data_IF_355742617894
#
_entry.id   IF_355742617894
#
_cell.length_a   1.000
_cell.length_b   1.000
_cell.length_c   1.000
_cell.angle_alpha   90.00
_cell.angle_beta   90.00
_cell.angle_gamma   90.00
#
_symmetry.space_group_name_H-M   'P 1'
#
loop_
_entity.id
_entity.type
_entity.pdbx_description
1 polymer ?
#
# COMPACT_ATOMS: atom_id res chain seq x y z
N UNK A 1 -27.14 5.97 -33.08
CA UNK A 1 -26.73 6.43 -32.15
C UNK A 1 -25.61 6.82 -32.28
N UNK A 2 -25.00 7.76 -32.66
CA UNK A 2 -23.71 8.58 -32.67
C UNK A 2 -24.00 10.10 -33.10
N UNK A 3 -24.69 10.66 -31.80
CA UNK A 3 -24.79 12.52 -31.40
C UNK A 3 -23.67 13.06 -30.77
N UNK A 4 -22.53 12.47 -30.61
CA UNK A 4 -21.79 12.47 -29.37
C UNK A 4 -19.87 12.20 -29.55
N UNK A 5 -20.01 11.91 -31.06
CA UNK A 5 -18.40 10.98 -31.38
C UNK A 5 -17.73 10.27 -30.60
N UNK A 6 -18.65 8.86 -29.22
CA UNK A 6 -18.73 8.37 -28.80
C UNK A 6 -19.72 7.12 -28.45
N UNK A 7 -19.41 5.55 -28.48
CA UNK A 7 -20.70 4.78 -27.85
C UNK A 7 -21.27 5.20 -26.90
N UNK A 8 -22.58 5.31 -25.96
CA UNK A 8 -22.73 5.16 -24.57
C UNK A 8 -23.38 3.61 -24.82
N UNK A 9 -23.60 3.06 -23.31
CA UNK A 9 -23.67 1.97 -22.72
C UNK A 9 -24.59 2.13 -21.41
N UNK A 10 -25.61 1.92 -20.84
CA UNK A 10 -26.68 1.31 -21.64
C UNK A 10 -27.37 2.12 -22.75
N UNK A 11 -27.65 1.90 -23.65
CA UNK A 11 -28.03 2.66 -24.85
C UNK A 11 -29.34 3.99 -24.63
N UNK A 12 -30.36 3.06 -23.68
CA UNK A 12 -31.42 3.98 -23.50
C UNK A 12 -31.22 5.05 -22.36
N UNK A 13 -30.37 5.51 -22.06
CA UNK A 13 -29.53 6.27 -20.45
C UNK A 13 -28.79 7.59 -21.36
N UNK A 14 -29.10 8.44 -20.94
CA UNK A 14 -28.68 9.66 -21.34
C UNK A 14 -26.73 10.22 -20.40
N UNK A 15 -26.01 9.93 -20.57
CA UNK A 15 -24.79 10.84 -19.65
C UNK A 15 -24.65 11.48 -19.03
N UNK A 16 -24.85 12.05 -17.72
CA UNK A 16 -25.36 13.31 -17.12
C UNK A 16 -23.85 14.32 -18.07
N UNK A 17 -24.72 15.76 -17.71
CA UNK A 17 -23.74 16.53 -18.23
C UNK A 17 -22.32 16.75 -17.81
N UNK A 18 -22.22 16.46 -16.43
CA UNK A 18 -20.21 16.42 -16.53
C UNK A 18 -19.53 15.30 -16.84
N UNK A 19 -20.19 14.10 -17.38
CA UNK A 19 -19.35 12.95 -18.17
C UNK A 19 -19.66 13.51 -19.62
N UNK A 20 -20.60 14.14 -20.06
CA UNK A 20 -20.18 14.40 -22.11
C UNK A 20 -19.05 15.61 -21.70
N UNK A 21 -19.40 16.32 -21.10
CA UNK A 21 -18.00 17.52 -20.60
C UNK A 21 -16.85 17.12 -20.37
N UNK A 22 -16.35 16.20 -19.61
CA UNK A 22 -15.66 15.30 -19.88
C UNK A 22 -14.87 14.47 -20.90
N UNK A 23 -16.04 14.02 -21.93
CA UNK A 23 -15.38 13.32 -22.83
C UNK A 23 -15.16 14.25 -24.12
N UNK A 24 -15.75 16.03 -23.78
CA UNK A 24 -15.21 16.87 -24.88
C UNK A 24 -14.10 17.27 -24.21
N UNK A 25 -13.86 17.98 -22.88
CA UNK A 25 -12.85 17.75 -22.00
C UNK A 25 -11.12 16.89 -23.43
N UNK A 26 -11.77 15.39 -23.28
CA UNK A 26 -10.63 14.64 -23.25
C UNK A 26 -9.97 14.77 -25.03
N UNK A 27 -11.26 15.11 -26.07
CA UNK A 27 -11.37 15.42 -27.01
C UNK A 27 -10.60 17.16 -27.13
N UNK A 28 -10.24 18.06 -26.80
CA UNK A 28 -9.87 18.72 -26.21
C UNK A 28 -8.36 18.83 -26.14
N UNK A 29 -8.20 18.22 -24.85
CA UNK A 29 -7.06 17.43 -24.26
C UNK A 29 -5.89 17.37 -25.80
N UNK A 30 -6.45 17.12 -26.67
CA UNK A 30 -5.83 15.90 -28.30
C UNK A 30 -5.86 14.26 -27.77
N UNK A 31 -7.23 13.85 -27.52
CA UNK A 31 -7.60 12.54 -26.80
C UNK A 31 -8.27 12.60 -27.46
N UNK A 32 -9.05 10.71 -27.57
CA UNK A 32 -10.51 10.70 -28.26
C UNK A 32 -11.48 10.24 -26.72
N UNK A 33 -12.04 9.93 -26.48
CA UNK A 33 -13.38 9.65 -25.77
C UNK A 33 -14.38 8.47 -26.72
N UNK A 34 -14.07 7.25 -26.17
CA UNK A 34 -14.13 5.86 -26.98
C UNK A 34 -15.40 5.57 -27.16
N UNK A 35 -16.17 5.36 -25.49
CA UNK A 35 -17.39 5.14 -25.11
C UNK A 35 -17.40 5.52 -23.81
N UNK A 36 -18.79 5.83 -23.45
CA UNK A 36 -19.10 6.28 -21.97
C UNK A 36 -19.98 5.21 -21.94
N UNK A 37 -19.76 4.66 -20.56
CA UNK A 37 -20.46 2.90 -19.91
C UNK A 37 -20.94 3.43 -18.98
N UNK A 38 -22.05 2.73 -18.17
CA UNK A 38 -22.18 2.17 -16.60
C UNK A 38 -21.76 1.21 -16.27
N UNK A 39 -20.91 1.47 -15.10
CA UNK A 39 -20.25 0.23 -14.64
C UNK A 39 -21.24 -0.40 -14.15
N UNK A 40 -20.14 -2.06 -13.69
CA UNK A 40 -22.40 -3.09 -13.62
C UNK A 40 -22.30 -3.08 -12.44
N UNK A 41 -21.74 -2.54 -10.87
CA UNK A 41 -22.11 -2.74 -9.49
C UNK A 41 -22.90 -1.34 -9.35
N UNK A 42 -21.82 0.17 -9.44
CA UNK A 42 -22.54 1.24 -8.69
C UNK A 42 -23.70 1.61 -9.87
N UNK A 43 -23.64 1.48 -11.22
CA UNK A 43 -24.00 2.27 -11.90
C UNK A 43 -23.57 3.91 -12.20
N UNK A 44 -22.48 4.07 -11.73
CA UNK A 44 -21.39 5.14 -12.04
C UNK A 44 -20.99 4.78 -13.85
N UNK A 45 -20.65 6.49 -14.06
CA UNK A 45 -20.57 6.50 -15.49
C UNK A 45 -19.18 6.58 -15.40
N UNK A 46 -18.72 5.72 -16.47
CA UNK A 46 -16.91 6.01 -16.74
C UNK A 46 -16.98 6.32 -18.27
N UNK A 47 -15.60 6.63 -18.46
CA UNK A 47 -14.97 6.38 -20.23
C UNK A 47 -14.14 6.04 -20.52
N UNK A 48 -14.41 5.07 -21.32
CA UNK A 48 -12.99 4.49 -22.29
C UNK A 48 -12.30 5.50 -23.10
N UNK A 49 -11.65 5.66 -23.59
CA UNK A 49 -10.52 6.54 -23.70
C UNK A 49 -8.98 6.82 -23.79
N UNK A 50 -8.61 7.35 -25.77
CA UNK A 50 -7.09 7.57 -25.80
C UNK A 50 -6.69 8.48 -25.25
N UNK A 51 -6.21 8.64 -24.58
CA UNK A 51 -5.43 10.32 -23.74
C UNK A 51 -4.05 10.39 -24.38
N UNK A 52 -3.50 11.77 -24.51
CA UNK A 52 -2.18 12.27 -24.77
C UNK A 52 -1.44 11.32 -24.08
N UNK A 53 -0.48 10.60 -24.20
CA UNK A 53 0.52 10.06 -23.19
C UNK A 53 0.92 11.05 -22.55
N UNK A 54 1.29 12.34 -22.90
CA UNK A 54 2.26 13.86 -22.57
C UNK A 54 1.06 14.01 -20.94
N UNK A 55 0.00 13.69 -21.19
CA UNK A 55 -1.03 14.57 -20.61
C UNK A 55 -0.94 13.27 -19.25
N UNK A 56 -0.79 12.39 -19.12
CA UNK A 56 -1.17 11.36 -18.62
C UNK A 56 0.44 10.91 -17.07
N UNK A 57 0.01 11.28 -16.09
CA UNK A 57 1.24 11.34 -14.87
C UNK A 57 0.96 10.39 -13.90
N UNK A 58 2.02 9.82 -13.28
CA UNK A 58 1.57 9.07 -11.74
C UNK A 58 0.20 9.96 -11.14
N UNK A 59 -0.12 9.44 -10.21
CA UNK A 59 -0.72 10.41 -9.07
C UNK A 59 0.18 10.49 -7.65
N UNK A 60 0.26 12.31 -7.66
CA UNK A 60 1.20 12.82 -6.92
C UNK A 60 1.89 11.64 -5.17
N UNK A 61 0.47 10.75 -5.31
CA UNK A 61 0.74 10.20 -4.09
C UNK A 61 0.84 8.41 -3.86
N UNK A 62 0.91 8.00 -5.28
CA UNK A 62 0.96 6.76 -5.40
C UNK A 62 2.67 5.92 -5.12
N UNK A 63 2.90 4.85 -5.30
CA UNK A 63 4.02 4.25 -4.94
C UNK A 63 4.87 4.47 -5.73
N UNK A 64 6.46 4.41 -5.74
CA UNK A 64 7.56 4.59 -6.26
C UNK A 64 7.64 3.02 -7.50
N UNK A 65 7.81 3.54 -8.90
CA UNK A 65 7.70 2.43 -9.50
C UNK A 65 8.73 1.62 -9.91
N UNK A 66 8.47 0.26 -9.67
CA UNK A 66 9.61 -0.95 -9.48
C UNK A 66 10.22 -0.90 -10.79
N UNK A 67 11.42 -0.80 -10.57
CA UNK A 67 12.42 -0.96 -12.06
C UNK A 67 12.14 -2.44 -12.71
N UNK A 68 12.71 -2.96 -12.08
CA UNK A 68 12.25 -4.33 -12.40
C UNK A 68 11.11 -4.88 -12.93
N UNK A 69 10.12 -4.42 -12.31
CA UNK A 69 8.64 -4.51 -12.77
C UNK A 69 7.92 -4.07 -14.33
N UNK A 70 8.26 -2.54 -14.42
CA UNK A 70 8.19 -2.57 -15.18
C UNK A 70 9.01 -2.54 -16.69
N UNK A 71 10.33 -3.25 -16.54
CA UNK A 71 11.33 -3.30 -17.66
C UNK A 71 10.49 -5.28 -18.00
N UNK A 72 10.38 -6.21 -16.77
CA UNK A 72 9.39 -7.20 -17.24
C UNK A 72 7.93 -7.01 -18.36
N UNK A 73 7.40 -6.16 -17.89
CA UNK A 73 6.29 -5.94 -18.54
C UNK A 73 6.55 -5.50 -20.07
N UNK A 74 7.59 -4.11 -19.56
CA UNK A 74 8.04 -3.97 -21.47
C UNK A 74 8.40 -5.09 -22.28
N UNK A 75 9.32 -5.67 -21.49
CA UNK A 75 9.57 -6.98 -22.63
C UNK A 75 8.50 -7.96 -23.19
N UNK A 76 7.52 -8.28 -22.16
CA UNK A 76 6.06 -9.08 -22.29
C UNK A 76 5.42 -8.32 -23.56
N UNK A 77 5.03 -6.80 -23.07
CA UNK A 77 4.38 -5.92 -24.23
C UNK A 77 5.01 -6.47 -25.53
N UNK A 78 6.44 -5.70 -25.81
CA UNK A 78 7.03 -6.02 -26.90
C UNK A 78 7.31 -7.49 -27.51
N UNK A 79 6.81 -8.70 -27.04
CA UNK A 79 6.95 -9.88 -27.24
C UNK A 79 5.87 -10.27 -27.73
N UNK A 80 5.04 -9.57 -27.38
CA UNK A 80 3.22 -10.23 -27.46
C UNK A 80 3.04 -8.80 -28.36
N UNK A 81 3.13 -8.08 -28.49
CA UNK A 81 3.00 -6.51 -29.58
C UNK A 81 1.75 -6.45 -29.36
N UNK A 82 1.41 -6.27 -28.02
CA UNK A 82 -0.12 -6.09 -27.55
C UNK A 82 -0.12 -4.93 -26.29
N UNK A 83 -1.20 -3.89 -26.58
CA UNK A 83 -0.92 -3.91 -25.25
C UNK A 83 -2.69 -3.62 -24.42
N UNK A 84 -2.73 -4.70 -23.62
CA UNK A 84 -4.37 -5.08 -23.83
C UNK A 84 -4.96 -4.44 -22.54
N UNK A 85 -4.40 -4.06 -21.20
CA UNK A 85 -5.28 -3.47 -19.67
C UNK A 85 -4.87 -2.28 -20.01
N UNK A 86 -5.77 -1.49 -20.11
CA UNK A 86 -6.20 0.05 -19.87
C UNK A 86 -5.97 1.09 -18.81
N UNK A 87 -4.98 1.82 -18.38
CA UNK A 87 -5.00 2.07 -16.87
C UNK A 87 -6.48 2.80 -16.01
N UNK A 88 -6.69 3.16 -15.11
CA UNK A 88 -7.46 3.83 -14.86
C UNK A 88 -6.94 5.43 -14.79
N UNK A 89 -7.52 6.35 -14.89
CA UNK A 89 -7.67 7.74 -14.60
C UNK A 89 -8.37 8.66 -14.38
N UNK A 90 -8.23 9.90 -13.53
CA UNK A 90 -9.09 11.05 -13.57
C UNK A 90 -8.31 12.41 -13.46
N UNK A 91 -9.10 12.92 -14.72
CA UNK A 91 -9.03 14.84 -14.77
C UNK A 91 -8.74 15.34 -13.75
N UNK A 92 -6.93 16.18 -13.36
CA UNK A 92 -7.29 16.81 -12.40
C UNK A 92 -6.53 18.00 -13.06
N UNK A 93 -6.74 19.31 -12.91
CA UNK A 93 -6.09 20.67 -13.24
C UNK A 93 -5.39 20.90 -15.28
N UNK A 94 -5.84 20.08 -15.65
CA UNK A 94 -5.80 19.94 -17.20
C UNK A 94 -4.69 18.32 -17.69
N UNK A 95 -4.24 17.68 -16.65
CA UNK A 95 -3.33 16.41 -16.50
C UNK A 95 -4.84 15.47 -16.14
N UNK A 96 -4.08 14.16 -16.34
CA UNK A 96 -4.55 12.58 -16.05
C UNK A 96 -3.96 12.28 -15.05
N UNK A 97 -4.32 11.64 -13.86
CA UNK A 97 -3.42 11.38 -13.35
C UNK A 97 -4.59 9.64 -12.96
N UNK A 98 -2.72 9.02 -12.79
CA UNK A 98 -3.32 7.18 -12.96
C UNK A 98 -3.54 6.85 -11.73
N UNK A 99 -4.41 6.62 -10.83
CA UNK A 99 -4.28 5.93 -9.53
C UNK A 99 -4.17 3.88 -9.80
N UNK A 100 -4.09 3.84 -10.79
CA UNK A 100 -3.84 2.50 -11.24
C UNK A 100 -3.36 2.52 -12.32
N UNK A 101 -2.04 1.92 -12.88
CA UNK A 101 -1.84 1.15 -14.11
C UNK A 101 -0.14 2.45 -14.26
N UNK A 102 0.11 3.15 -13.42
CA UNK A 102 1.39 3.60 -13.77
C UNK A 102 2.54 2.75 -14.15
N UNK A 103 3.31 1.17 -13.89
CA UNK A 103 3.71 0.66 -14.93
C UNK A 103 3.45 0.52 -15.94
N UNK A 104 2.06 0.29 -16.53
CA UNK A 104 1.58 0.60 -17.95
C UNK A 104 1.76 1.52 -18.81
N UNK A 105 1.85 2.70 -18.09
CA UNK A 105 1.85 4.56 -17.85
C UNK A 105 3.57 4.38 -18.44
N UNK A 106 4.22 4.16 -17.45
CA UNK A 106 5.30 3.90 -17.81
C UNK A 106 6.17 3.05 -19.02
N UNK A 107 5.34 2.05 -19.33
CA UNK A 107 5.85 0.92 -20.95
C UNK A 107 5.44 1.76 -22.00
N UNK A 108 4.20 2.50 -21.71
CA UNK A 108 4.01 3.46 -23.36
C UNK A 108 4.75 4.51 -23.31
N UNK A 109 5.08 4.86 -22.08
CA UNK A 109 6.27 5.92 -22.37
C UNK A 109 7.71 5.29 -22.85
N UNK A 110 8.41 4.10 -22.49
CA UNK A 110 9.59 4.20 -22.97
C UNK A 110 9.01 3.03 -24.37
N UNK A 111 8.21 2.60 -24.79
CA UNK A 111 7.68 2.33 -26.13
C UNK A 111 7.51 3.26 -27.31
N UNK A 112 7.56 5.02 -26.25
CA UNK A 112 7.12 6.39 -27.24
C UNK A 112 5.41 6.02 -27.87
N UNK A 113 4.50 5.51 -27.17
CA UNK A 113 3.28 5.63 -27.99
C UNK A 113 2.66 7.00 -27.40
N UNK A 114 2.03 7.39 -28.68
CA UNK A 114 1.56 8.62 -28.59
C UNK A 114 0.39 8.55 -28.03
N UNK A 115 -0.67 7.59 -27.76
CA UNK A 115 -1.97 7.50 -26.61
C UNK A 115 -1.41 6.43 -25.44
N UNK A 116 -2.37 6.75 -24.24
CA UNK A 116 -2.53 5.86 -23.51
C UNK A 116 -4.52 5.74 -23.23
N UNK A 117 -4.21 4.30 -23.46
CA UNK A 117 -5.75 3.54 -23.29
C UNK A 117 -6.29 4.00 -21.81
N UNK A 118 -7.17 4.29 -21.46
CA UNK A 118 -7.68 4.16 -20.34
C UNK A 118 -9.11 4.06 -19.70
N UNK A 119 -9.47 3.56 -18.72
CA UNK A 119 -10.80 3.97 -18.25
C UNK A 119 -10.74 5.72 -17.34
N UNK A 120 -11.27 6.37 -17.92
CA UNK A 120 -11.76 7.83 -16.85
C UNK A 120 -12.57 7.89 -16.20
N UNK A 121 -12.29 8.15 -15.20
CA UNK A 121 -13.36 8.10 -13.68
C UNK A 121 -13.63 9.74 -13.72
N UNK A 122 -15.07 9.94 -13.85
CA UNK A 122 -15.16 11.32 -13.60
C UNK A 122 -15.26 11.89 -11.98
N UNK A 123 -15.54 10.74 -11.18
CA UNK A 123 -15.22 11.30 -9.46
C UNK A 123 -14.14 11.81 -9.39
N UNK A 124 -13.17 12.53 -9.08
CA UNK A 124 -11.92 12.69 -8.63
C UNK A 124 -11.48 12.42 -7.59
N UNK A 125 -12.48 12.01 -6.47
CA UNK A 125 -12.39 11.68 -4.58
C UNK A 125 -12.44 10.01 -5.12
N UNK A 126 -12.88 9.40 -6.21
CA UNK A 126 -12.11 8.19 -6.56
C UNK A 126 -10.85 7.74 -6.61
N UNK A 127 -10.32 8.65 -7.00
CA UNK A 127 -8.64 7.98 -7.14
C UNK A 127 -8.14 7.89 -5.65
N UNK A 128 -8.39 8.10 -4.36
CA UNK A 128 -8.01 7.62 -3.09
C UNK A 128 -8.67 6.06 -3.18
N UNK A 129 -9.65 5.92 -3.46
CA UNK A 129 -10.64 4.89 -3.78
C UNK A 129 -10.22 3.74 -4.49
N UNK A 130 -9.41 4.23 -5.79
CA UNK A 130 -8.67 3.10 -6.31
C UNK A 130 -7.60 2.72 -6.53
N UNK A 131 -6.93 3.24 -5.51
CA UNK A 131 -5.65 2.40 -4.47
C UNK A 131 -6.60 1.45 -3.73
N UNK A 132 -7.04 1.23 -2.68
CA UNK A 132 -8.00 0.04 -2.81
C UNK A 132 -8.22 -0.85 -3.29
N UNK A 133 -8.37 -0.46 -4.63
CA UNK A 133 -9.41 -1.82 -5.81
C UNK A 133 -8.06 -2.86 -6.15
N UNK A 134 -6.49 -1.87 -6.12
CA UNK A 134 -5.78 -3.26 -6.14
C UNK A 134 -5.34 -4.61 -5.26
N UNK A 135 -6.33 -4.86 -5.28
CA UNK A 135 -6.19 -6.27 -4.27
C UNK A 135 -5.94 -7.38 -5.17
N UNK A 136 -5.45 -7.35 -6.17
CA UNK A 136 -4.69 -8.09 -6.83
C UNK A 136 -3.13 -8.83 -6.71
N UNK A 137 -2.78 -7.43 -6.01
CA UNK A 137 -0.88 -8.01 -5.41
C UNK A 137 -1.46 -7.10 -4.22
N UNK A 138 -1.49 -8.29 -3.08
CA UNK A 138 -1.26 -8.22 -1.91
C UNK A 138 0.07 -7.31 -1.48
N UNK A 139 0.26 -6.54 -1.58
CA UNK A 139 1.17 -5.06 -1.33
C UNK A 139 1.74 -5.29 -0.33
N UNK A 140 3.79 -5.98 -0.40
CA UNK A 140 3.81 -6.36 0.88
C UNK A 140 4.35 -5.16 2.12
N UNK A 141 4.09 -5.71 2.86
CA UNK A 141 3.59 -5.00 4.46
C UNK A 141 4.58 -3.51 4.32
N UNK A 142 5.39 -3.49 3.43
CA UNK A 142 6.54 -2.27 3.78
C UNK A 142 6.26 -1.38 2.65
N UNK A 143 5.34 -1.74 1.41
CA UNK A 143 4.51 -0.67 0.72
C UNK A 143 3.63 0.03 1.26
N UNK A 144 2.72 -1.14 1.67
CA UNK A 144 1.37 -0.68 2.46
C UNK A 144 1.78 0.12 3.83
N UNK A 145 2.31 0.12 4.50
CA UNK A 145 3.25 0.45 5.30
C UNK A 145 3.36 1.94 5.02
N UNK A 146 4.61 2.57 4.05
CA UNK A 146 4.90 3.58 3.31
C UNK A 146 3.93 4.34 2.92
N UNK A 147 2.65 3.89 2.09
CA UNK A 147 1.59 4.50 1.16
C UNK A 147 0.86 4.88 2.70
N UNK A 148 0.53 4.06 3.68
CA UNK A 148 -0.31 4.36 4.72
C UNK A 148 -0.08 5.78 5.33
N UNK A 149 1.64 6.07 5.51
CA UNK A 149 1.92 7.20 6.24
C UNK A 149 2.24 8.23 5.58
N UNK A 150 2.25 8.07 4.56
CA UNK A 150 2.17 9.33 3.42
C UNK A 150 0.91 9.72 2.75
N UNK A 151 -0.42 9.08 3.14
CA UNK A 151 -1.73 9.21 3.02
C UNK A 151 -2.16 10.07 4.26
N UNK A 152 -1.70 9.72 5.44
CA UNK A 152 -1.62 10.04 6.44
C UNK A 152 -1.05 11.75 7.02
N UNK A 153 -0.41 11.63 6.48
CA UNK A 153 0.96 13.16 6.71
C UNK A 153 -0.09 14.23 5.04
N UNK A 154 -0.57 13.76 4.80
CA UNK A 154 -0.70 14.58 3.45
C UNK A 154 -2.59 14.98 4.19
N UNK A 155 -3.19 13.87 4.93
CA UNK A 155 -4.42 14.51 5.43
C UNK A 155 -4.39 15.48 6.87
N UNK A 156 -2.86 15.23 7.47
CA UNK A 156 -2.62 16.34 8.50
C UNK A 156 -2.55 17.98 7.50
N UNK A 157 -1.63 17.64 6.60
CA UNK A 157 -1.85 18.80 5.72
C UNK A 157 -3.10 19.73 5.33
N UNK A 158 -3.50 19.29 4.78
CA UNK A 158 -5.18 19.25 4.84
C UNK A 158 -5.90 20.01 5.33
N UNK A 159 -5.17 19.44 6.70
CA UNK A 159 -6.25 20.52 7.72
C UNK A 159 -7.21 19.78 8.42
N UNK A 160 -7.10 18.19 8.29
CA UNK A 160 -8.26 17.61 8.57
C UNK A 160 -8.55 17.51 10.29
N UNK A 161 -9.84 16.99 10.09
CA UNK A 161 -10.22 17.64 11.97
C UNK A 161 -10.83 16.27 12.79
N UNK A 162 -11.30 15.08 11.85
CA UNK A 162 -11.61 14.17 12.82
C UNK A 162 -10.32 13.11 12.81
N UNK A 163 -10.58 12.27 14.17
CA UNK A 163 -9.54 11.68 14.90
C UNK A 163 -9.20 10.48 13.78
N UNK A 164 -8.37 9.84 14.23
CA UNK A 164 -7.54 8.81 13.33
C UNK A 164 -8.94 7.47 12.98
N UNK A 165 -9.45 7.24 13.97
CA UNK A 165 -10.12 5.66 14.07
C UNK A 165 -11.12 6.07 12.43
N UNK A 166 -11.93 7.14 12.06
CA UNK A 166 -12.71 7.63 11.39
C UNK A 166 -11.66 7.22 10.17
N UNK A 167 -10.80 7.12 10.06
CA UNK A 167 -9.45 6.79 8.57
C UNK A 167 -9.48 5.25 8.61
N UNK A 168 -10.05 4.25 9.43
CA UNK A 168 -9.40 2.69 9.52
C UNK A 168 -9.71 2.62 8.40
N UNK A 169 -10.66 2.59 7.30
CA UNK A 169 -11.32 2.00 6.01
C UNK A 169 -9.97 2.08 5.51
N UNK A 170 -9.13 3.67 5.58
CA UNK A 170 -8.36 3.75 4.59
C UNK A 170 -7.00 3.29 4.78
N UNK A 171 -6.71 3.39 6.27
CA UNK A 171 -5.55 2.89 6.42
C UNK A 171 -5.27 1.47 6.66
N UNK A 172 -6.84 0.79 6.60
CA UNK A 172 -6.49 -0.97 7.08
C UNK A 172 -6.51 -1.21 8.37
N UNK A 173 -4.94 -0.64 8.62
CA UNK A 173 -4.93 -1.79 10.03
C UNK A 173 -3.72 -0.10 10.53
N UNK A 174 -3.69 -0.03 12.15
CA UNK A 174 -3.38 1.29 12.42
C UNK A 174 -1.88 1.09 12.61
N UNK A 175 -0.89 0.15 12.40
CA UNK A 175 0.29 -0.62 12.99
C UNK A 175 0.85 -0.25 11.54
N UNK A 176 0.30 -0.05 10.51
CA UNK A 176 1.10 0.46 8.91
C UNK A 176 1.24 1.87 9.47
N UNK A 177 0.57 2.93 10.31
CA UNK A 177 1.20 3.54 10.45
C UNK A 177 2.21 3.96 11.05
N UNK A 178 2.32 3.39 12.18
CA UNK A 178 3.86 3.24 12.88
C UNK A 178 4.74 2.50 12.31
N UNK A 179 4.86 1.15 10.95
CA UNK A 179 5.73 0.85 10.04
C UNK A 179 6.11 1.87 9.52
N UNK A 180 5.24 2.69 8.79
CA UNK A 180 5.61 3.63 8.00
C UNK A 180 7.02 4.39 8.36
N UNK A 181 6.55 5.44 9.21
CA UNK A 181 7.45 5.72 9.95
C UNK A 181 8.67 5.07 10.00
N UNK A 182 9.25 4.05 10.92
CA UNK A 182 10.41 3.18 10.47
C UNK A 182 10.64 2.36 9.19
N UNK A 183 9.74 2.28 8.18
CA UNK A 183 10.50 2.35 7.06
C UNK A 183 10.72 3.32 6.34
N UNK A 184 10.05 5.03 6.45
CA UNK A 184 11.08 5.83 5.69
C UNK A 184 12.54 5.78 6.40
N UNK A 185 13.02 5.88 7.83
CA UNK A 185 14.06 6.05 8.51
C UNK A 185 15.01 4.65 8.02
N UNK A 186 14.35 3.43 7.83
CA UNK A 186 15.22 2.15 7.84
C UNK A 186 14.46 1.31 6.32
N UNK A 187 14.79 1.25 5.60
CA UNK A 187 14.21 0.56 4.39
C UNK A 187 14.44 -0.85 4.29
N UNK A 188 15.14 -1.08 5.34
CA UNK A 188 15.22 -2.91 5.53
C UNK A 188 14.78 -3.32 6.87
N UNK A 189 13.86 -2.39 7.40
CA UNK A 189 13.17 -2.99 8.80
C UNK A 189 12.35 -4.31 8.98
N UNK A 190 12.93 -5.12 9.46
CA UNK A 190 11.97 -6.28 10.13
C UNK A 190 10.73 -6.47 10.10
N UNK A 191 9.70 -5.38 9.86
CA UNK A 191 8.66 -5.14 10.21
C UNK A 191 7.63 -6.40 10.17
N UNK A 192 7.30 -7.07 9.40
CA UNK A 192 6.73 -8.07 9.52
C UNK A 192 7.93 -9.67 10.20
N UNK A 193 8.47 -9.43 11.09
CA UNK A 193 8.60 -9.97 12.38
C UNK A 193 7.73 -9.34 13.43
N UNK A 194 7.42 -8.30 13.38
CA UNK A 194 6.54 -7.72 14.59
C UNK A 194 5.04 -7.75 14.39
N UNK A 195 4.59 -7.41 13.32
CA UNK A 195 3.37 -7.42 12.82
C UNK A 195 2.41 -8.49 13.64
N UNK A 196 2.61 -9.26 13.91
CA UNK A 196 1.87 -10.59 15.10
C UNK A 196 1.92 -9.97 16.46
N UNK A 197 2.57 -9.36 16.88
CA UNK A 197 2.26 -8.20 18.22
C UNK A 197 1.28 -7.07 17.84
N UNK A 198 2.11 -6.28 17.02
CA UNK A 198 1.27 -5.36 16.62
C UNK A 198 -0.14 -5.32 16.25
N UNK A 199 -0.14 -5.70 15.37
CA UNK A 199 -1.97 -6.22 15.43
C UNK A 199 -2.65 -6.41 16.41
N UNK A 200 -2.30 -6.79 17.28
CA UNK A 200 -2.74 -7.33 18.67
C UNK A 200 -2.97 -5.73 19.70
N UNK A 201 -2.02 -5.11 19.29
CA UNK A 201 -2.30 -4.22 20.54
C UNK A 201 -1.57 -2.48 19.83
N UNK A 202 -1.23 -2.09 18.99
CA UNK A 202 -0.92 -0.74 18.23
C UNK A 202 -2.67 -0.55 17.04
N UNK A 203 -3.83 0.05 18.29
CA UNK A 203 -4.74 0.38 17.32
C UNK A 203 -4.88 1.89 17.10
N UNK A 204 -5.80 1.98 16.09
CA UNK A 204 -6.62 3.81 16.15
C UNK A 204 -6.55 4.48 17.34
N UNK A 205 -6.57 5.61 16.92
CA UNK A 205 -6.49 6.43 18.09
C UNK A 205 -7.71 7.28 18.00
N UNK A 206 -8.54 7.52 19.30
CA UNK A 206 -9.88 8.65 19.56
C UNK A 206 -9.15 10.36 19.86
N UNK A 207 -8.09 10.18 18.88
CA UNK A 207 -7.21 11.59 18.70
C UNK A 207 -7.03 12.60 17.20
N UNK A 208 -7.23 13.63 17.12
CA UNK A 208 -6.80 14.09 16.09
C UNK A 208 -5.74 13.69 14.99
N UNK A 209 -5.25 13.83 13.76
CA UNK A 209 -4.64 12.97 13.27
C UNK A 209 -3.10 13.38 13.38
N UNK A 210 -3.29 15.07 14.27
CA UNK A 210 -1.58 15.32 14.56
C UNK A 210 -1.38 15.27 15.91
N UNK A 211 -2.05 14.97 16.59
CA UNK A 211 -1.63 14.01 18.24
C UNK A 211 -1.99 12.73 18.36
N UNK A 212 -2.31 12.30 16.95
CA UNK A 212 -2.12 10.84 17.27
C UNK A 212 -0.67 10.42 16.37
N UNK A 213 -0.10 10.99 15.34
CA UNK A 213 1.26 11.06 14.63
C UNK A 213 2.07 11.09 15.82
N UNK A 214 1.89 12.33 16.64
CA UNK A 214 3.22 12.02 17.62
C UNK A 214 3.30 10.73 18.52
N UNK A 215 1.53 10.43 18.74
CA UNK A 215 1.94 8.95 19.73
C UNK A 215 2.86 7.91 18.60
N UNK A 216 1.94 7.86 17.25
CA UNK A 216 2.71 6.98 16.29
C UNK A 216 4.46 7.27 15.93
N UNK A 217 4.98 8.06 16.49
CA UNK A 217 6.31 8.98 16.62
C UNK A 217 7.04 7.93 17.41
N UNK A 218 6.55 8.17 19.04
CA UNK A 218 6.97 7.24 20.27
C UNK A 218 6.87 5.45 19.88
N UNK A 219 5.62 5.36 19.68
CA UNK A 219 5.66 3.67 18.86
C UNK A 219 6.28 3.38 17.90
N UNK A 220 6.97 4.14 17.04
CA UNK A 220 7.95 3.68 16.15
C UNK A 220 9.05 3.74 17.15
N UNK A 221 9.65 4.99 17.80
CA UNK A 221 10.78 5.04 18.58
C UNK A 221 11.42 3.73 19.54
N UNK A 222 9.76 3.20 20.13
CA UNK A 222 9.94 2.29 20.93
C UNK A 222 10.33 0.99 20.35
N UNK A 223 9.79 0.34 19.04
CA UNK A 223 10.09 -0.48 17.93
C UNK A 223 11.47 -0.57 17.29
N UNK A 224 12.37 0.81 17.53
CA UNK A 224 13.41 0.79 16.52
C UNK A 224 14.30 0.24 17.50
N UNK A 225 13.86 0.26 19.31
CA UNK A 225 15.00 0.09 20.10
C UNK A 225 14.91 -1.32 20.15
N UNK A 226 13.46 -1.96 20.11
CA UNK A 226 13.29 -3.82 20.28
C UNK A 226 14.45 -4.18 19.22
N UNK A 227 13.99 -3.50 17.71
CA UNK A 227 14.81 -4.42 16.52
C UNK A 227 16.32 -4.01 16.55
N UNK A 228 16.87 -2.94 17.56
CA UNK A 228 17.80 -2.74 17.82
C UNK A 228 18.35 -3.81 18.74
N UNK A 229 17.97 -4.35 19.52
CA UNK A 229 18.10 -5.31 20.63
C UNK A 229 17.98 -6.61 20.11
N UNK A 230 16.92 -6.92 19.41
CA UNK A 230 16.88 -8.61 18.15
C UNK A 230 17.95 -8.30 17.61
N UNK A 231 18.69 -7.31 16.66
CA UNK A 231 19.58 -7.32 15.70
C UNK A 231 20.57 -7.64 16.09
N UNK A 232 20.91 -7.45 17.97
CA UNK A 232 22.61 -7.72 18.72
C UNK A 232 22.34 -8.97 18.91
N UNK A 233 21.00 -9.80 19.41
CA UNK A 233 20.59 -11.38 19.40
C UNK A 233 21.19 -11.75 18.37
N UNK A 234 20.44 -11.84 17.08
CA UNK A 234 20.43 -12.27 15.89
C UNK A 234 22.32 -12.23 15.43
N UNK A 235 23.03 -10.91 15.60
CA UNK A 235 24.27 -11.08 15.21
C UNK A 235 25.17 -11.82 16.06
N UNK A 236 24.83 -12.16 17.11
CA UNK A 236 25.47 -13.10 18.89
C UNK A 236 25.26 -14.44 18.08
N UNK A 237 23.86 -14.35 18.05
CA UNK A 237 23.79 -16.37 17.16
C UNK A 237 24.80 -16.78 16.12
N UNK A 238 24.37 -15.33 14.92
CA UNK A 238 25.05 -15.98 13.82
C UNK A 238 26.84 -16.27 14.31
N UNK A 239 27.36 -14.98 15.36
CA UNK A 239 28.76 -15.65 15.94
C UNK A 239 29.01 -16.77 16.19
N UNK A 240 28.12 -17.04 16.64
CA UNK A 240 27.94 -19.02 17.19
C UNK A 240 27.36 -20.13 16.32
N UNK A 241 27.66 -19.45 14.80
CA UNK A 241 27.45 -20.68 13.72
C UNK A 241 26.02 -20.68 13.40
N UNK A 242 24.82 -20.10 14.18
CA UNK A 242 23.66 -20.22 13.75
C UNK A 242 23.02 -19.02 12.81
N UNK A 243 23.35 -19.65 11.93
CA UNK A 243 22.39 -18.57 10.27
C UNK A 243 21.56 -19.49 9.86
N UNK A 244 20.38 -19.15 9.93
CA UNK A 244 18.95 -19.15 9.92
C UNK A 244 18.02 -18.33 9.59
N UNK A 245 17.01 -18.51 8.73
CA UNK A 245 16.35 -17.41 7.40
C UNK A 245 15.15 -16.66 8.82
N UNK A 246 14.65 -17.66 9.82
CA UNK A 246 13.21 -17.63 10.74
C UNK A 246 14.44 -17.23 12.33
N UNK A 247 15.71 -17.00 12.56
CA UNK A 247 15.90 -16.45 13.51
C UNK A 247 15.30 -15.40 14.24
N UNK A 248 15.17 -14.31 13.12
CA UNK A 248 14.35 -13.23 14.11
C UNK A 248 12.93 -13.44 14.71
N UNK A 249 12.02 -14.11 13.80
CA UNK A 249 10.73 -14.94 14.34
C UNK A 249 10.91 -15.43 15.25
N UNK A 250 12.05 -16.55 15.27
CA UNK A 250 11.96 -17.47 16.93
C UNK A 250 12.15 -16.75 18.07
N UNK A 251 13.23 -15.78 18.05
CA UNK A 251 13.57 -15.03 18.93
C UNK A 251 12.55 -14.03 19.64
N UNK A 252 11.73 -13.37 18.60
CA UNK A 252 10.64 -12.58 18.85
C UNK A 252 9.27 -13.24 19.60
N UNK A 253 9.13 -14.72 18.98
CA UNK A 253 8.13 -15.26 19.80
C UNK A 253 8.58 -16.02 20.77
N UNK A 254 9.83 -16.10 21.22
CA UNK A 254 9.99 -16.47 22.50
C UNK A 254 10.18 -15.13 23.37
N UNK A 255 10.11 -14.02 23.37
CA UNK A 255 10.15 -12.92 23.89
C UNK A 255 8.97 -12.18 23.94
N UNK A 256 8.09 -13.28 23.32
CA UNK A 256 6.29 -12.27 22.91
C UNK A 256 5.93 -12.20 24.50
N UNK A 257 5.13 -11.13 24.82
CA UNK A 257 4.64 -10.84 26.32
C UNK A 257 3.03 -11.27 25.90
N UNK A 258 2.57 -11.29 24.35
CA UNK A 258 1.49 -11.48 24.96
C UNK A 258 0.87 -13.76 24.41
N UNK A 259 1.56 -14.10 24.46
CA UNK A 259 1.46 -15.49 24.75
C UNK A 259 0.40 -16.18 23.35
N UNK A 260 -0.14 -16.99 24.30
CA UNK A 260 -1.55 -17.24 24.01
C UNK A 260 -2.79 -16.84 25.12
N UNK A 261 -2.51 -15.41 25.46
CA UNK A 261 -3.61 -14.41 25.88
C UNK A 261 -4.31 -14.24 24.93
N UNK A 262 -6.05 -14.44 25.44
CA UNK A 262 -6.83 -14.27 24.14
C UNK A 262 -7.68 -12.84 24.88
N UNK A 263 -7.86 -12.78 26.22
CA UNK A 263 -9.30 -12.23 26.66
C UNK A 263 -9.01 -10.40 26.88
N UNK A 264 -7.59 -10.21 28.14
CA UNK A 264 -7.02 -9.07 28.26
C UNK A 264 -5.68 -9.17 27.80
N UNK A 265 -5.46 -8.05 27.13
CA UNK A 265 -4.42 -7.70 26.55
C UNK A 265 -3.97 -6.64 26.91
N UNK A 266 -2.33 -6.32 27.31
CA UNK A 266 -1.86 -5.24 27.76
C UNK A 266 -1.65 -4.38 26.43
N UNK A 267 -1.66 -2.94 26.87
CA UNK A 267 -1.77 -2.02 26.26
C UNK A 267 -0.55 -1.91 25.21
N UNK A 268 -0.08 -0.68 24.30
CA UNK A 268 1.06 -1.33 23.44
C UNK A 268 1.85 -0.69 24.17
N UNK A 269 2.34 0.61 25.16
CA UNK A 269 3.36 0.57 26.14
C UNK A 269 4.02 -0.38 26.92
N UNK A 270 3.37 -1.32 27.93
CA UNK A 270 3.39 -2.27 28.72
C UNK A 270 3.68 -3.50 27.74
N UNK A 271 3.17 -3.48 26.66
CA UNK A 271 3.78 -4.95 25.68
C UNK A 271 4.77 -4.55 25.42
N UNK A 272 5.70 -3.00 24.78
CA UNK A 272 6.54 -2.58 24.49
C UNK A 272 7.94 -3.12 25.49
N UNK A 273 7.58 -2.30 26.66
CA UNK A 273 8.21 -2.25 27.91
C UNK A 273 8.62 -3.85 27.93
N UNK A 274 7.76 -4.52 28.15
CA UNK A 274 7.89 -6.35 28.27
C UNK A 274 8.09 -7.09 27.37
N UNK A 275 8.68 -6.90 26.51
CA UNK A 275 9.08 -7.37 24.90
C UNK A 275 10.61 -7.19 25.00
N UNK A 276 10.84 -5.44 25.04
CA UNK A 276 12.48 -5.01 25.21
C UNK A 276 12.87 -5.53 26.46
N UNK A 277 12.70 -5.57 27.77
CA UNK A 277 12.86 -6.20 29.04
C UNK A 277 13.19 -7.68 28.74
N UNK A 278 12.62 -8.75 28.17
CA UNK A 278 12.69 -9.66 27.50
C UNK A 278 13.49 -10.05 26.17
N UNK A 279 14.28 -9.17 26.04
CA UNK A 279 14.99 -9.19 24.51
C UNK A 279 16.26 -8.55 24.91
N UNK A 280 16.24 -7.50 26.17
CA UNK A 280 17.56 -7.34 27.08
C UNK A 280 18.06 -8.25 27.73
N UNK A 281 17.26 -9.36 28.41
CA UNK A 281 17.87 -10.71 29.20
C UNK A 281 17.72 -11.89 28.25
N UNK A 282 17.69 -11.59 27.21
CA UNK A 282 17.77 -12.92 25.77
C UNK A 282 19.50 -13.45 26.52
N UNK A 283 19.04 -15.13 26.76
CA UNK A 283 20.30 -15.87 26.81
C UNK A 283 20.43 -16.19 25.71
N UNK A 284 21.58 -15.94 24.41
CA UNK A 284 22.17 -16.60 23.33
C UNK A 284 22.16 -17.82 23.52
N UNK A 285 23.09 -18.22 24.66
CA UNK A 285 23.78 -19.57 24.85
C UNK A 285 23.11 -21.10 24.82
N UNK A 286 21.80 -20.62 25.71
CA UNK A 286 20.84 -21.62 25.69
C UNK A 286 20.08 -21.81 24.08
N UNK A 287 20.86 -21.49 22.98
CA UNK A 287 20.36 -21.78 21.99
C UNK A 287 20.82 -22.66 21.02
N UNK A 288 20.12 -23.64 20.29
CA UNK A 288 20.70 -24.44 19.51
C UNK A 288 19.90 -24.01 18.32
N UNK A 289 20.50 -24.52 16.91
CA UNK A 289 20.15 -24.69 15.89
C UNK A 289 19.02 -25.66 15.35
N UNK A 290 18.70 -26.55 16.19
CA UNK A 290 17.39 -27.49 16.07
C UNK A 290 16.58 -26.76 16.75
N UNK A 291 16.42 -25.67 17.81
CA UNK A 291 15.36 -24.99 18.37
C UNK A 291 14.74 -24.37 17.40
N UNK A 292 15.35 -23.86 16.67
CA UNK A 292 15.02 -22.56 14.87
C UNK A 292 14.24 -22.94 14.22
N UNK A 293 14.70 -24.55 14.01
CA UNK A 293 14.12 -25.35 12.77
C UNK A 293 12.55 -26.02 13.38
N UNK A 294 12.78 -26.32 14.34
CA UNK A 294 11.66 -26.81 15.34
C UNK A 294 10.43 -25.72 14.32
N UNK A 295 10.73 -24.35 15.42
CA UNK A 295 10.21 -23.44 15.63
C UNK A 295 9.36 -23.04 14.04
N UNK A 296 10.37 -23.20 13.09
CA UNK A 296 9.82 -22.25 11.95
C UNK A 296 8.91 -23.63 11.48
N UNK A 297 8.86 -24.94 11.43
CA UNK A 297 7.77 -25.88 10.73
C UNK A 297 6.11 -25.51 11.50
N UNK A 298 6.03 -25.18 13.29
CA UNK A 298 5.33 -24.87 13.88
C UNK A 298 4.71 -23.15 13.53
N UNK A 299 5.34 -22.27 12.80
CA UNK A 299 5.24 -21.20 12.29
C UNK A 299 4.61 -20.95 11.31
N UNK A 300 4.74 -22.20 10.54
CA UNK A 300 4.34 -22.01 8.86
C UNK A 300 2.91 -22.34 8.92
N UNK A 301 1.93 -20.88 8.19
CA UNK A 301 0.68 -21.21 7.88
C UNK A 301 0.47 -22.78 7.41
N UNK A 302 -0.41 -23.39 7.88
CA UNK A 302 -1.52 -24.70 6.95
C UNK A 302 -0.83 -24.92 5.93
N UNK A 303 -1.07 -25.42 4.86
CA UNK A 303 -0.52 -26.17 3.31
C UNK A 303 -2.06 -25.54 2.91
N UNK A 304 -2.22 -24.42 1.73
CA UNK A 304 -3.60 -24.16 1.52
C UNK A 304 -4.35 -25.87 1.23
#
# INVERSE_FOLDING_TARGET
MARLGFAVHPEDKEPPAEVIRLAELIDQDGGSALAVYRDPVGGHWQIFALLPREKVQATPYQRDLSKAHAERLLKVVKKIDRFIDPVVAVRADGLYWTPNGNHRRHVLEKLKAEFVPAIVVPDVDVAFQILALNTEKAHNLKEKSLEVIRMYRGLIERGEKRDEESFSFQFEEAYFVTLGLLYEKYPRFAGGAFSPILRRVDHFLKSSLRAAHETRKERASRLEEADGLLKGIVDKLKRRGINHPFVKNFVLARCNPLGRARKTLPGFDQTMDRLIAALGAFDVAKIRQEDIARSAVMGAPPPA
#
